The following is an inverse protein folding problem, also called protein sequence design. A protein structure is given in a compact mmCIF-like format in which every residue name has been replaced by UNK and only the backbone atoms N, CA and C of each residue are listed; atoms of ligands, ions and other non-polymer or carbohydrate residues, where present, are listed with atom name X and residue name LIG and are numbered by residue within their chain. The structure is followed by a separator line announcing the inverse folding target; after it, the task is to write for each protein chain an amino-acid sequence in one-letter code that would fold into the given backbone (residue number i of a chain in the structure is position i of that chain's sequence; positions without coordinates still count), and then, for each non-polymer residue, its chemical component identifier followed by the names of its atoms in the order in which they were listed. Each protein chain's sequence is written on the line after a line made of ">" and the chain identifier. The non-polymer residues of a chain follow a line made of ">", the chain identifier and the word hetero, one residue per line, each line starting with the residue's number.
data_IF_893596434849
#
_entry.id   IF_893596434849
#
_cell.length_a   1.000
_cell.length_b   1.000
_cell.length_c   1.000
_cell.angle_alpha   90.00
_cell.angle_beta   90.00
_cell.angle_gamma   90.00
#
_symmetry.space_group_name_H-M   'P 1'
#
loop_
_entity.id
_entity.type
_entity.pdbx_description
1 polymer ?
#
# COMPACT_ATOMS: atom_id res chain seq x y z
N UNK A 1 -1.76 24.59 15.80
CA UNK A 1 -2.62 23.75 14.77
C UNK A 1 -2.19 24.14 13.81
N UNK A 2 -2.17 22.72 13.02
CA UNK A 2 -1.83 22.31 11.66
C UNK A 2 -2.76 22.53 11.10
N UNK A 3 -2.58 23.94 9.86
CA UNK A 3 -3.77 23.88 9.29
C UNK A 3 -3.45 23.61 7.83
N UNK A 4 -4.24 22.15 7.11
CA UNK A 4 -3.51 21.91 6.08
C UNK A 4 -4.81 22.04 4.96
N UNK A 5 -4.32 22.48 3.85
CA UNK A 5 -4.85 22.94 2.53
C UNK A 5 -4.33 22.06 1.55
N UNK A 6 -5.19 21.51 0.68
CA UNK A 6 -4.66 20.49 -0.20
C UNK A 6 -5.04 21.00 -1.32
N UNK A 7 -5.85 22.45 -1.76
CA UNK A 7 -6.18 23.03 -3.10
C UNK A 7 -4.79 22.54 -4.58
N UNK A 8 -5.10 22.49 -5.36
CA UNK A 8 -4.19 22.07 -6.68
C UNK A 8 -2.94 21.21 -6.05
N UNK A 9 -2.98 20.32 -5.44
CA UNK A 9 -2.29 19.32 -4.96
C UNK A 9 -2.75 17.50 -5.75
N UNK A 10 -3.93 17.98 -6.88
CA UNK A 10 -3.79 16.71 -7.34
C UNK A 10 -2.81 15.46 -7.94
N UNK A 11 -1.61 15.64 -8.19
CA UNK A 11 -0.56 14.95 -8.49
C UNK A 11 0.04 14.05 -7.10
N UNK A 12 -0.83 14.50 -5.42
CA UNK A 12 -0.04 14.09 -4.67
C UNK A 12 -0.41 12.56 -4.34
N UNK A 13 0.70 11.58 -4.38
CA UNK A 13 0.44 10.57 -4.51
C UNK A 13 0.64 9.98 -2.94
N UNK A 14 1.69 10.32 -1.93
CA UNK A 14 1.63 9.80 -0.10
C UNK A 14 1.31 10.92 -0.08
N UNK A 15 0.54 11.10 1.05
CA UNK A 15 0.82 11.96 2.35
C UNK A 15 0.88 11.48 3.74
N UNK A 16 1.92 11.80 3.92
CA UNK A 16 2.38 11.51 5.20
C UNK A 16 2.58 12.38 6.59
N UNK A 17 2.03 12.50 7.59
CA UNK A 17 1.42 13.41 8.83
C UNK A 17 1.68 12.91 10.10
N UNK A 18 2.41 11.54 9.46
CA UNK A 18 2.54 10.55 10.99
C UNK A 18 3.58 11.31 12.12
N UNK A 19 2.85 11.15 13.29
CA UNK A 19 2.96 11.69 14.86
C UNK A 19 3.42 13.24 14.80
N UNK A 20 2.56 14.05 13.92
CA UNK A 20 1.87 15.14 13.93
C UNK A 20 1.08 15.26 14.76
N UNK A 21 0.69 16.87 15.63
CA UNK A 21 -0.74 17.36 16.53
C UNK A 21 -1.63 17.72 16.02
N UNK A 22 -1.87 16.85 14.84
CA UNK A 22 -3.22 17.10 14.14
C UNK A 22 -4.52 16.86 14.81
N UNK A 23 -5.15 17.99 14.71
CA UNK A 23 -6.44 17.91 15.26
C UNK A 23 -7.64 17.37 14.74
N UNK A 24 -7.81 17.95 13.14
CA UNK A 24 -8.37 17.36 12.16
C UNK A 24 -7.98 17.43 10.95
N UNK A 25 -8.28 16.73 10.14
CA UNK A 25 -7.94 16.92 8.40
C UNK A 25 -8.63 17.67 7.54
N UNK A 26 -8.15 18.44 6.64
CA UNK A 26 -9.01 19.09 6.40
C UNK A 26 -10.10 18.66 4.79
N UNK A 27 -11.23 19.02 4.97
CA UNK A 27 -12.39 18.16 3.61
C UNK A 27 -11.78 18.41 2.81
N UNK A 28 -11.21 18.69 2.15
CA UNK A 28 -10.24 19.33 0.83
C UNK A 28 -9.72 18.26 0.21
N UNK A 29 -9.04 17.21 1.45
CA UNK A 29 -8.11 15.65 1.20
C UNK A 29 -9.28 14.82 0.21
N UNK A 30 -10.71 15.21 0.18
CA UNK A 30 -11.05 14.42 -0.98
C UNK A 30 -11.03 14.85 -2.53
N UNK A 31 -9.79 16.06 -2.66
CA UNK A 31 -9.57 16.41 -3.92
C UNK A 31 -8.57 15.86 -4.29
N UNK A 32 -7.86 15.30 -3.62
CA UNK A 32 -6.48 14.10 -3.56
C UNK A 32 -6.67 13.32 -4.72
N UNK A 33 -7.53 12.69 -5.64
CA UNK A 33 -7.87 12.15 -6.54
C UNK A 33 -6.61 11.05 -6.52
N UNK A 34 -5.45 11.18 -7.00
CA UNK A 34 -4.16 10.73 -7.19
C UNK A 34 -3.82 9.96 -5.61
N UNK A 35 -4.15 10.56 -4.93
CA UNK A 35 -3.57 9.39 -3.76
C UNK A 35 -3.36 8.25 -3.53
N UNK A 36 -2.41 7.81 -3.21
CA UNK A 36 -1.93 6.12 -3.15
C UNK A 36 -1.57 5.88 -1.64
N UNK A 37 -0.96 6.68 -0.81
CA UNK A 37 -1.22 6.36 0.72
C UNK A 37 -0.92 7.35 1.46
N UNK A 38 -1.49 6.85 2.66
CA UNK A 38 -2.41 7.90 3.68
C UNK A 38 -1.73 7.50 4.92
N UNK A 39 -1.31 8.47 5.69
CA UNK A 39 -0.09 7.98 7.13
C UNK A 39 -0.20 9.09 7.98
N UNK A 40 -0.86 8.64 8.84
CA UNK A 40 -1.44 9.39 9.90
C UNK A 40 -0.92 9.25 11.23
N UNK A 41 0.19 8.25 11.42
CA UNK A 41 0.57 7.09 12.48
C UNK A 41 0.53 8.12 13.40
N UNK A 42 0.64 7.81 15.17
CA UNK A 42 0.32 8.34 16.24
C UNK A 42 -0.09 9.81 16.25
N UNK A 43 -1.11 10.28 15.53
CA UNK A 43 -1.88 11.39 15.25
C UNK A 43 -2.11 11.36 16.62
N UNK A 44 -1.96 11.40 18.04
CA UNK A 44 -3.03 11.09 18.99
C UNK A 44 -4.21 11.84 19.16
N UNK A 45 -4.17 13.19 18.54
CA UNK A 45 -4.96 14.25 18.97
C UNK A 45 -5.92 14.18 17.74
N UNK A 46 -5.92 13.27 16.50
CA UNK A 46 -6.73 13.26 15.87
C UNK A 46 -8.34 12.92 16.20
N UNK A 47 -9.03 12.99 15.62
CA UNK A 47 -10.61 12.89 16.08
C UNK A 47 -11.35 12.33 15.20
N UNK A 48 -11.10 12.94 14.30
CA UNK A 48 -11.89 12.21 13.03
C UNK A 48 -11.75 12.54 11.68
N UNK A 49 -11.64 11.63 11.11
CA UNK A 49 -11.19 11.33 9.47
C UNK A 49 -12.55 12.14 8.33
N UNK A 50 -12.28 13.04 7.60
CA UNK A 50 -13.07 13.33 7.04
C UNK A 50 -13.57 12.51 5.66
N UNK A 51 -14.67 12.80 4.93
CA UNK A 51 -15.06 12.14 3.81
C UNK A 51 -13.49 11.87 2.89
N UNK A 52 -13.21 10.40 2.89
CA UNK A 52 -12.59 10.07 2.33
C UNK A 52 -12.85 8.93 0.45
N UNK A 53 -13.81 8.79 0.79
CA UNK A 53 -14.75 8.13 -0.13
C UNK A 53 -14.51 7.92 -1.79
N UNK A 54 -13.93 9.67 -1.97
CA UNK A 54 -13.63 10.04 -3.46
C UNK A 54 -11.82 9.42 -3.82
N UNK A 55 -11.52 9.13 -2.52
CA UNK A 55 -9.95 8.67 -2.68
C UNK A 55 -9.56 6.93 -3.18
N UNK A 56 -10.26 7.26 -4.28
CA UNK A 56 -10.29 5.55 -4.97
C UNK A 56 -9.26 4.75 -5.16
N UNK A 57 -8.32 5.45 -5.07
CA UNK A 57 -6.91 4.89 -5.51
C UNK A 57 -5.85 4.80 -4.20
N UNK A 58 -6.33 4.55 -3.15
CA UNK A 58 -5.82 4.84 -1.81
C UNK A 58 -5.28 2.91 -1.89
N UNK A 59 -3.52 2.79 -1.54
CA UNK A 59 -3.47 1.55 -1.98
C UNK A 59 -3.19 1.16 -0.20
N UNK A 60 -2.79 2.48 0.52
CA UNK A 60 -2.39 2.20 1.67
C UNK A 60 -3.17 3.19 2.92
N UNK A 61 -3.65 3.11 3.85
CA UNK A 61 -4.14 3.65 4.97
C UNK A 61 -3.42 3.53 6.23
N UNK A 62 -2.81 4.28 7.05
CA UNK A 62 -2.43 3.82 8.83
C UNK A 62 -2.53 5.39 9.50
N UNK A 63 -3.63 4.54 10.34
CA UNK A 63 -3.98 5.66 11.46
C UNK A 63 -3.50 4.68 12.76
N UNK A 64 -2.52 4.06 12.73
CA UNK A 64 -1.98 3.48 14.14
C UNK A 64 -2.28 4.32 15.23
N UNK A 65 -2.32 4.00 15.91
CA UNK A 65 -1.95 4.56 17.32
C UNK A 65 -2.87 5.93 17.25
N UNK A 66 -3.88 6.29 16.45
CA UNK A 66 -4.82 7.81 16.73
C UNK A 66 -5.61 7.65 17.98
N UNK A 67 -5.04 7.56 18.82
CA UNK A 67 -6.11 7.03 19.93
C UNK A 67 -7.25 7.93 20.49
N UNK A 68 -7.60 9.23 19.68
CA UNK A 68 -8.73 10.03 19.92
C UNK A 68 -9.46 9.66 18.87
N UNK A 69 -9.61 9.10 17.74
CA UNK A 69 -9.76 8.63 16.14
C UNK A 69 -10.72 7.81 16.67
N UNK A 70 -12.37 8.19 16.41
CA UNK A 70 -13.23 7.66 17.04
C UNK A 70 -14.14 7.50 15.61
N UNK A 71 -13.72 8.04 14.70
CA UNK A 71 -15.32 8.23 13.30
C UNK A 71 -14.19 8.11 12.01
N UNK A 72 -14.46 7.63 11.06
CA UNK A 72 -13.83 7.95 9.65
C UNK A 72 -15.21 8.02 9.01
N UNK A 73 -15.17 9.12 8.31
CA UNK A 73 -16.83 9.75 7.57
C UNK A 73 -16.35 8.71 6.27
N UNK A 74 -17.50 8.39 5.56
CA UNK A 74 -17.15 7.37 4.41
C UNK A 74 -16.73 6.05 4.65
N UNK A 75 -16.22 5.62 3.43
CA UNK A 75 -16.57 4.03 3.55
C UNK A 75 -15.29 3.83 2.59
N UNK A 76 -14.46 2.74 2.63
CA UNK A 76 -13.69 2.26 2.06
C UNK A 76 -14.35 0.98 0.26
N UNK A 77 -15.38 0.80 0.52
CA UNK A 77 -16.29 0.02 -0.50
C UNK A 77 -15.50 0.03 -1.60
N UNK A 78 -15.52 1.13 -2.24
CA UNK A 78 -15.04 1.91 -3.88
C UNK A 78 -13.39 1.76 -3.52
N UNK A 79 -12.59 1.97 -2.93
CA UNK A 79 -11.37 1.59 -3.07
C UNK A 79 -10.49 0.09 -3.20
N UNK A 80 -10.73 0.07 -4.40
CA UNK A 80 -10.65 -1.07 -5.20
C UNK A 80 -8.60 -1.24 -5.56
N UNK A 81 -7.91 -0.69 -5.02
CA UNK A 81 -6.64 -0.42 -4.75
C UNK A 81 -6.13 -0.81 -3.27
N UNK A 82 -7.00 -1.03 -2.31
CA UNK A 82 -6.33 -0.97 -1.26
C UNK A 82 -5.57 -2.40 -1.14
N UNK A 83 -4.88 -2.45 -0.32
CA UNK A 83 -3.63 -3.45 -0.09
C UNK A 83 -3.79 -3.57 1.60
N UNK A 84 -3.55 -2.57 2.50
CA UNK A 84 -3.20 -2.12 3.86
C UNK A 84 -4.14 -1.50 4.56
N UNK A 85 -5.09 -1.51 5.46
CA UNK A 85 -5.52 -0.90 6.05
C UNK A 85 -5.18 -1.15 7.95
N UNK A 86 -4.28 0.04 8.17
CA UNK A 86 -4.35 -0.56 9.87
C UNK A 86 -4.77 0.34 10.86
N UNK A 87 -5.62 0.30 11.78
CA UNK A 87 -6.76 0.99 12.46
C UNK A 87 -6.11 0.71 13.94
N UNK A 88 -5.46 0.11 14.07
CA UNK A 88 -5.00 -0.65 15.35
C UNK A 88 -4.69 0.82 16.62
N UNK A 89 -4.99 0.48 17.53
CA UNK A 89 -5.19 1.33 18.67
C UNK A 89 -6.07 2.53 18.54
N UNK A 90 -7.02 3.08 17.65
CA UNK A 90 -7.99 3.43 17.35
C UNK A 90 -9.35 3.50 18.24
N UNK A 91 -10.53 4.04 18.44
CA UNK A 91 -11.53 4.16 18.55
C UNK A 91 -12.84 3.60 17.06
N UNK A 92 -12.56 3.70 16.13
CA UNK A 92 -12.94 3.64 14.81
C UNK A 92 -13.84 2.58 14.91
N UNK A 93 -14.45 2.16 14.38
CA UNK A 93 -15.56 1.14 14.04
C UNK A 93 -14.80 0.52 12.57
N UNK A 94 -14.70 -1.17 12.38
CA UNK A 94 -14.17 -0.98 10.92
C UNK A 94 -14.73 -0.54 10.09
N UNK A 95 -14.51 -0.09 9.12
CA UNK A 95 -15.49 0.92 7.90
C UNK A 95 -15.62 -0.54 7.14
N UNK A 96 -16.56 -0.39 5.95
CA UNK A 96 -16.66 -1.11 5.48
C UNK A 96 -15.74 -1.18 4.24
N UNK A 97 -15.17 -2.52 3.97
CA UNK A 97 -14.16 -2.95 3.03
C UNK A 97 -14.65 -2.73 1.71
N UNK A 98 -13.74 -3.22 0.59
CA UNK A 98 -13.60 -3.17 -0.90
C UNK A 98 -14.50 -4.24 -1.22
N UNK A 99 -15.63 -3.86 -2.26
CA UNK A 99 -15.85 -5.47 -2.89
C UNK A 99 -15.37 -6.11 -3.85
N UNK A 100 -14.61 -5.15 -4.64
CA UNK A 100 -13.79 -6.08 -5.88
C UNK A 100 -12.12 -5.50 -5.25
N UNK A 101 -11.45 -5.84 -5.78
CA UNK A 101 -9.96 -5.34 -6.54
C UNK A 101 -9.31 -5.66 -7.44
N UNK A 102 -8.66 -4.37 -7.90
CA UNK A 102 -7.93 -4.13 -9.11
C UNK A 102 -6.35 -4.48 -9.01
N UNK A 103 -6.29 -5.17 -7.75
CA UNK A 103 -4.57 -5.43 -7.84
C UNK A 103 -4.60 -6.64 -6.70
N UNK A 104 -3.71 -7.45 -7.15
CA UNK A 104 -3.47 -9.01 -6.95
C UNK A 104 -2.70 -9.01 -5.60
N UNK A 105 -1.86 -8.13 -4.96
CA UNK A 105 -1.38 -8.18 -3.37
C UNK A 105 -2.53 -8.76 -1.90
N UNK A 106 -1.25 -9.64 -1.71
CA UNK A 106 -1.87 -9.67 -0.09
C UNK A 106 -2.17 -8.78 0.35
N UNK A 107 -3.70 -8.93 1.24
CA UNK A 107 -4.22 -7.42 1.51
C UNK A 107 -3.93 -8.12 3.42
N UNK A 108 -3.40 -6.63 4.01
CA UNK A 108 -3.13 -6.68 5.37
C UNK A 108 -4.18 -5.68 6.30
N UNK A 109 -4.89 -6.08 7.30
CA UNK A 109 -6.06 -5.38 7.71
C UNK A 109 -5.88 -5.74 9.11
N UNK A 110 -5.36 -4.61 9.89
CA UNK A 110 -5.60 -4.53 11.33
C UNK A 110 -6.72 -3.75 11.94
N UNK A 111 -7.61 -4.07 12.66
CA UNK A 111 -8.50 -3.46 13.29
C UNK A 111 -8.22 -2.40 14.64
N UNK A 112 -9.16 -1.99 15.16
CA UNK A 112 -8.97 -1.16 16.37
C UNK A 112 -8.22 -1.41 17.46
N UNK A 113 -9.22 -3.04 17.82
CA UNK A 113 -8.63 -3.55 18.91
C UNK A 113 -7.42 -4.35 18.35
N UNK A 114 -6.40 -4.50 17.28
CA UNK A 114 -5.38 -5.42 16.66
C UNK A 114 -5.64 -6.13 16.49
N UNK A 115 -6.67 -7.35 16.09
CA UNK A 115 -6.99 -8.23 15.15
C UNK A 115 -6.47 -7.97 13.96
N UNK A 116 -5.08 -9.23 13.59
CA UNK A 116 -5.12 -8.75 11.66
C UNK A 116 -5.54 -9.93 11.28
N UNK A 117 -6.13 -9.67 10.22
CA UNK A 117 -6.60 -10.76 8.96
C UNK A 117 -5.59 -10.42 7.63
N UNK A 118 -5.44 -11.25 6.58
CA UNK A 118 -4.79 -11.43 5.92
C UNK A 118 -5.59 -12.01 4.97
N UNK A 119 -5.03 -12.13 3.59
CA UNK A 119 -5.74 -13.05 2.50
C UNK A 119 -5.61 -11.97 1.09
N UNK A 120 -6.20 -12.81 0.02
CA UNK A 120 -6.27 -11.94 -1.40
C UNK A 120 -7.33 -11.69 -1.53
N UNK A 121 -8.54 -11.97 -1.18
CA UNK A 121 -9.88 -11.95 -1.72
C UNK A 121 -10.68 -11.19 -0.43
N UNK A 122 -11.76 -9.62 -1.15
CA UNK A 122 -11.79 -9.42 0.27
C UNK A 122 -13.29 -9.73 0.54
N UNK A 123 -13.82 -10.40 0.03
CA UNK A 123 -14.58 -11.78 0.56
C UNK A 123 -14.40 -12.60 2.03
N UNK A 124 -13.75 -13.04 1.19
CA UNK A 124 -12.64 -14.15 2.53
C UNK A 124 -12.51 -13.10 3.96
N UNK A 125 -11.74 -12.56 3.61
CA UNK A 125 -11.73 -10.97 4.56
C UNK A 125 -12.61 -10.74 5.17
N UNK A 126 -13.70 -10.59 4.95
CA UNK A 126 -15.12 -9.73 5.24
C UNK A 126 -15.74 -11.20 6.21
N UNK A 127 -15.62 -12.14 5.58
CA UNK A 127 -16.37 -13.15 6.37
C UNK A 127 -15.59 -13.68 7.21
N UNK A 128 -14.13 -13.77 7.15
CA UNK A 128 -13.31 -13.88 8.56
C UNK A 128 -14.08 -12.99 9.64
N UNK A 129 -14.32 -11.32 9.17
CA UNK A 129 -14.12 -10.66 10.44
C UNK A 129 -15.59 -10.58 11.00
N UNK A 130 -16.97 -10.78 10.12
CA UNK A 130 -17.85 -11.34 10.56
C UNK A 130 -18.26 -12.59 11.46
N UNK A 131 -17.05 -13.39 11.17
CA UNK A 131 -17.37 -14.89 11.89
C UNK A 131 -16.76 -14.69 13.36
N UNK A 132 -15.48 -13.73 13.52
CA UNK A 132 -14.84 -13.39 14.56
C UNK A 132 -15.79 -12.76 15.53
N UNK A 133 -17.10 -11.96 14.85
CA UNK A 133 -17.18 -11.12 15.83
C UNK A 133 -18.75 -11.87 16.39
N UNK A 134 -19.40 -12.82 15.92
CA UNK A 134 -20.05 -13.69 15.79
C UNK A 134 -19.56 -14.29 17.44
N UNK A 135 -18.21 -14.96 17.22
CA UNK A 135 -17.99 -15.85 18.26
C UNK A 135 -17.58 -14.85 19.53
N UNK A 136 -17.43 -13.74 19.25
CA UNK A 136 -17.45 -13.17 20.62
C UNK A 136 -18.58 -12.82 21.10
N UNK A 137 -19.46 -12.56 20.17
CA UNK A 137 -20.97 -12.62 20.87
C UNK A 137 -21.86 -13.58 21.46
N UNK A 138 -21.42 -14.46 21.29
CA UNK A 138 -21.56 -16.03 21.87
C UNK A 138 -21.09 -15.84 22.87
N UNK A 139 -19.46 -15.88 23.18
CA UNK A 139 -18.77 -15.61 24.50
C UNK A 139 -18.90 -15.38 25.83
N UNK A 140 -19.01 -13.89 25.04
CA UNK A 140 -19.56 -12.56 26.12
C UNK A 140 -21.03 -12.75 26.55
N UNK A 141 -21.65 -13.80 26.24
CA UNK A 141 -23.11 -14.50 27.14
C UNK A 141 -23.31 -15.60 27.96
N UNK A 142 -21.95 -16.06 27.53
CA UNK A 142 -21.66 -17.44 28.41
C UNK A 142 -21.11 -16.74 30.29
N UNK A 143 -19.84 -15.94 30.25
CA UNK A 143 -19.24 -15.49 31.19
C UNK A 143 -20.20 -14.48 32.28
N UNK A 144 -21.76 -14.49 31.91
CA UNK A 144 -22.07 -13.47 32.61
C UNK A 144 -23.40 -13.88 33.79
N UNK A 145 -23.34 -15.31 33.92
CA UNK A 145 -23.55 -15.82 35.34
C UNK A 145 -23.36 -16.23 36.55
N UNK A 146 -21.96 -15.38 36.51
CA UNK A 146 -21.17 -16.03 38.28
C UNK A 146 -20.29 -14.85 38.52
N UNK A 147 -21.22 -13.60 39.14
CA UNK A 147 -20.24 -12.79 39.95
C UNK A 147 -21.16 -11.60 40.38
N UNK A 148 -22.08 -12.00 40.94
CA UNK A 148 -22.81 -11.39 42.02
C UNK A 148 -22.14 -11.52 43.47
N UNK A 149 -21.41 -10.32 44.36
CA UNK A 149 -21.14 -10.29 45.63
C UNK A 149 -19.62 -10.64 45.82
N UNK A 150 -18.63 -9.74 45.32
CA UNK A 150 -17.93 -9.02 46.41
C UNK A 150 -17.46 -7.59 46.25
N UNK A 151 -17.80 -6.73 47.25
CA UNK A 151 -16.89 -5.09 47.43
C UNK A 151 -15.53 -5.53 47.68
N UNK A 152 -14.88 -4.82 47.54
CA UNK A 152 -14.21 -3.56 47.90
C UNK A 152 -12.95 -3.22 47.25
N UNK A 153 -12.06 -1.26 46.69
CA UNK A 153 -11.42 -1.23 46.57
C UNK A 153 -10.11 -1.18 47.81
N UNK A 154 -9.13 -1.35 47.74
CA UNK A 154 -8.29 -0.50 47.73
C UNK A 154 -6.97 -0.48 46.45
N UNK A 155 -6.20 0.78 46.57
CA UNK A 155 -5.54 1.27 45.75
C UNK A 155 -3.87 0.76 46.29
N UNK A 156 -2.99 0.70 44.99
CA UNK A 156 -1.54 0.99 45.14
C UNK A 156 -0.78 -0.24 44.08
N UNK A 157 0.25 0.58 43.27
CA UNK A 157 1.01 -0.47 42.64
C UNK A 157 1.01 -1.14 41.47
N UNK A 158 0.94 -0.54 39.82
CA UNK A 158 1.68 -1.53 39.11
C UNK A 158 2.34 -0.28 37.70
N UNK A 159 3.44 0.31 38.17
CA UNK A 159 4.40 0.81 37.65
C UNK A 159 5.05 0.28 36.41
N UNK A 160 5.41 -1.30 36.97
CA UNK A 160 5.66 -2.53 36.04
C UNK A 160 5.15 -3.43 34.78
N UNK A 161 3.84 -3.07 35.12
CA UNK A 161 3.03 -3.58 33.92
C UNK A 161 3.03 -2.66 32.37
N UNK A 162 3.45 -1.67 32.85
CA UNK A 162 3.42 -0.65 31.57
C UNK A 162 4.88 -0.57 30.81
N UNK A 163 5.56 -0.96 31.17
CA UNK A 163 7.17 -1.31 30.93
C UNK A 163 7.41 -2.49 30.27
N UNK A 164 6.31 -3.45 30.03
CA UNK A 164 6.45 -4.45 29.13
C UNK A 164 5.73 -4.72 28.31
N UNK A 165 4.23 -3.46 28.15
CA UNK A 165 4.03 -3.21 27.18
C UNK A 165 4.89 -2.52 26.09
N UNK A 166 5.11 -1.70 25.95
CA UNK A 166 6.56 -0.70 25.56
C UNK A 166 7.52 -1.93 24.87
N UNK A 167 7.95 -2.53 25.36
CA UNK A 167 8.99 -3.44 24.43
C UNK A 167 8.86 -5.00 23.51
N UNK A 168 7.51 -4.81 24.00
CA UNK A 168 6.87 -5.97 22.88
C UNK A 168 6.17 -5.33 21.17
N UNK A 169 6.53 -3.91 21.54
CA UNK A 169 5.35 -3.14 20.49
C UNK A 169 7.06 -2.54 19.50
N UNK A 170 7.57 -2.59 19.85
CA UNK A 170 9.12 -2.43 19.03
C UNK A 170 9.66 -3.31 18.47
N UNK A 171 9.15 -4.76 17.83
CA UNK A 171 9.78 -6.03 17.23
C UNK A 171 8.27 -6.59 16.49
N UNK A 172 8.04 -5.77 15.63
CA UNK A 172 7.14 -6.21 14.21
C UNK A 172 7.90 -5.40 13.18
N UNK A 173 8.67 -6.28 12.54
CA UNK A 173 8.86 -5.68 11.05
C UNK A 173 8.41 -5.66 9.93
N UNK A 174 7.84 -4.08 10.39
CA UNK A 174 6.82 -4.14 8.75
C UNK A 174 8.19 -3.55 7.83
N UNK A 175 7.68 -4.45 6.79
CA UNK A 175 8.25 -5.07 5.68
C UNK A 175 8.75 -3.29 4.96
N UNK A 176 8.48 -2.26 6.13
CA UNK A 176 9.08 -0.62 5.87
C UNK A 176 10.52 -0.09 4.82
N UNK A 177 11.79 -1.73 5.26
CA UNK A 177 12.50 -1.17 4.45
C UNK A 177 13.08 -1.02 3.07
N UNK A 178 11.67 -2.35 2.46
CA UNK A 178 11.56 -1.87 0.47
C UNK A 178 11.13 -0.41 0.07
N UNK A 179 9.53 -0.30 1.13
CA UNK A 179 9.35 0.54 0.71
C UNK A 179 10.24 2.30 0.73
N UNK A 180 10.95 2.56 1.88
CA UNK A 180 12.23 3.60 2.44
C UNK A 180 13.18 3.61 1.44
N UNK A 181 13.67 2.51 0.60
CA UNK A 181 14.74 2.21 -0.26
C UNK A 181 14.16 3.16 -1.22
N UNK A 182 13.28 2.54 -2.11
CA UNK A 182 12.36 3.39 -3.27
C UNK A 182 12.45 4.67 -2.83
N UNK A 183 11.31 5.24 -2.02
CA UNK A 183 11.35 6.50 -1.96
C UNK A 183 12.23 7.68 -1.69
N UNK A 184 13.26 7.33 -0.89
CA UNK A 184 14.73 7.75 -0.55
C UNK A 184 15.37 8.19 -1.61
N UNK A 185 15.25 7.36 -2.91
CA UNK A 185 15.67 7.55 -4.67
C UNK A 185 15.37 8.58 -5.05
N UNK A 186 14.18 8.97 -4.76
CA UNK A 186 12.92 9.82 -5.34
C UNK A 186 13.66 11.54 -4.94
N UNK A 187 14.55 11.83 -3.95
CA UNK A 187 14.85 12.87 -2.80
C UNK A 187 16.34 13.10 -3.84
N UNK A 188 15.94 14.54 -4.68
CA UNK A 188 16.57 15.87 -4.58
C UNK A 188 17.98 15.82 -5.61
N UNK A 189 18.70 14.64 -6.65
CA UNK A 189 19.78 14.60 -6.42
C UNK A 189 20.20 14.76 -8.09
N UNK A 190 19.04 13.95 -8.89
CA UNK A 190 19.04 14.02 -10.09
C UNK A 190 18.15 14.31 -10.89
N UNK A 191 17.90 16.21 -11.42
CA UNK A 191 16.96 16.74 -12.69
C UNK A 191 18.00 15.64 -13.65
N UNK A 192 17.35 14.71 -14.27
CA UNK A 192 17.56 14.24 -15.93
C UNK A 192 16.25 14.09 -16.16
N UNK A 193 16.01 14.56 -17.12
CA UNK A 193 14.31 14.85 -17.55
C UNK A 193 13.79 13.42 -17.42
N UNK A 194 12.74 13.59 -16.64
CA UNK A 194 11.54 12.35 -16.66
C UNK A 194 10.62 12.29 -17.66
N UNK A 195 10.49 11.97 -18.51
CA UNK A 195 9.25 11.28 -19.48
C UNK A 195 8.79 10.95 -18.62
N UNK A 196 7.16 10.99 -17.93
CA UNK A 196 6.19 10.96 -17.90
C UNK A 196 5.10 10.49 -18.88
N UNK A 197 5.35 9.18 -19.61
CA UNK A 197 4.35 8.59 -20.69
C UNK A 197 3.29 8.81 -20.05
N UNK A 198 2.32 9.24 -19.79
CA UNK A 198 0.69 9.43 -19.44
C UNK A 198 -0.51 9.08 -21.11
N UNK A 199 -0.58 7.71 -21.14
CA UNK A 199 -1.45 7.62 -22.40
C UNK A 199 -0.87 7.66 -23.66
N UNK A 200 -0.45 6.46 -24.22
CA UNK A 200 0.22 6.35 -25.76
C UNK A 200 -0.40 7.59 -26.51
N UNK A 201 0.60 8.27 -27.07
CA UNK A 201 0.75 8.76 -28.27
C UNK A 201 2.04 8.77 -29.40
N UNK A 202 3.04 8.90 -28.49
CA UNK A 202 4.32 9.04 -29.38
C UNK A 202 5.47 8.58 -28.72
N UNK A 203 5.82 7.21 -28.90
CA UNK A 203 7.09 6.35 -28.50
C UNK A 203 8.19 6.94 -29.30
N UNK A 204 8.56 8.11 -29.76
CA UNK A 204 9.77 8.13 -30.32
C UNK A 204 10.51 9.05 -29.25
N UNK A 205 11.93 8.96 -28.86
CA UNK A 205 12.92 9.46 -28.73
C UNK A 205 14.13 8.73 -27.32
N UNK A 206 15.05 9.42 -27.05
CA UNK A 206 16.08 8.68 -26.12
C UNK A 206 15.39 8.73 -24.91
N UNK A 207 14.71 7.99 -23.80
CA UNK A 207 13.94 8.01 -22.85
C UNK A 207 15.08 7.23 -21.73
N UNK A 208 15.31 7.98 -20.69
CA UNK A 208 16.33 7.25 -19.78
C UNK A 208 15.53 6.69 -18.62
N UNK A 209 14.21 7.19 -18.36
CA UNK A 209 13.20 6.76 -17.65
C UNK A 209 11.58 6.36 -18.13
N UNK A 210 11.09 5.45 -18.01
CA UNK A 210 9.82 5.00 -18.71
C UNK A 210 9.28 4.70 -17.70
N UNK A 211 8.04 4.33 -17.60
CA UNK A 211 6.66 4.27 -16.51
C UNK A 211 5.33 3.72 -17.80
N UNK A 212 4.99 2.61 -17.43
CA UNK A 212 4.10 2.09 -17.94
C UNK A 212 2.60 1.64 -16.98
N UNK A 213 1.46 1.80 -17.38
CA UNK A 213 0.70 1.25 -16.60
C UNK A 213 -0.20 0.78 -17.38
N UNK A 214 -0.61 -0.75 -17.37
CA UNK A 214 -1.62 -1.12 -18.15
C UNK A 214 -1.27 -0.96 -19.90
N UNK A 215 -0.03 -1.46 -20.06
CA UNK A 215 0.65 -2.12 -21.19
C UNK A 215 0.59 -3.40 -22.01
N UNK A 216 0.07 -3.72 -23.23
CA UNK A 216 0.19 -4.99 -23.32
C UNK A 216 1.61 -5.39 -23.71
N UNK A 217 1.88 -6.53 -24.01
CA UNK A 217 3.20 -7.06 -24.30
C UNK A 217 3.80 -6.58 -25.56
N UNK A 218 3.04 -6.33 -26.56
CA UNK A 218 3.03 -6.15 -27.88
C UNK A 218 3.85 -4.68 -27.92
N UNK A 219 2.81 -3.52 -27.48
CA UNK A 219 3.43 -2.33 -27.22
C UNK A 219 4.60 -1.95 -26.48
N UNK A 220 4.82 -3.35 -25.44
CA UNK A 220 6.07 -3.25 -24.65
C UNK A 220 7.40 -3.74 -25.32
N UNK A 221 7.50 -4.97 -25.86
CA UNK A 221 7.94 -5.21 -26.89
C UNK A 221 8.37 -4.41 -28.12
N UNK A 222 7.94 -3.45 -28.96
CA UNK A 222 7.81 -2.88 -29.70
C UNK A 222 8.83 -1.60 -29.19
N UNK A 223 8.47 -1.01 -27.91
CA UNK A 223 8.98 0.13 -27.00
C UNK A 223 10.29 -0.30 -27.20
N UNK A 224 10.50 -1.48 -26.36
CA UNK A 224 12.18 -1.66 -26.21
C UNK A 224 13.38 -2.50 -27.16
N UNK A 225 12.68 -2.35 -28.33
CA UNK A 225 12.91 -2.90 -29.61
C UNK A 225 13.53 -1.82 -30.20
N UNK A 226 12.44 -0.91 -30.06
CA UNK A 226 12.98 0.96 -30.56
C UNK A 226 13.77 1.19 -29.98
N UNK A 227 13.99 1.12 -28.54
CA UNK A 227 14.41 1.93 -27.87
C UNK A 227 15.75 1.70 -26.53
N UNK A 228 17.25 1.64 -27.29
CA UNK A 228 18.24 0.99 -27.04
C UNK A 228 18.93 1.78 -25.23
N UNK A 229 18.23 3.11 -25.30
CA UNK A 229 18.49 4.06 -24.14
C UNK A 229 17.95 4.04 -22.25
N UNK A 230 17.44 2.81 -22.27
CA UNK A 230 16.22 3.16 -21.11
C UNK A 230 17.34 2.28 -19.94
N UNK A 231 17.33 3.06 -19.25
CA UNK A 231 18.19 2.90 -17.85
C UNK A 231 17.59 2.72 -16.92
N UNK A 232 15.63 3.22 -16.83
CA UNK A 232 15.10 2.84 -15.70
C UNK A 232 13.76 2.59 -16.12
N UNK A 233 12.99 1.58 -15.61
CA UNK A 233 11.42 0.89 -16.57
C UNK A 233 10.81 0.58 -15.36
N UNK A 234 9.70 1.35 -15.21
CA UNK A 234 8.78 0.97 -14.34
C UNK A 234 7.33 0.38 -14.71
N UNK A 235 6.84 -0.90 -14.65
CA UNK A 235 6.14 -1.36 -15.36
C UNK A 235 4.71 -1.42 -14.32
N UNK A 236 3.59 -1.19 -14.32
CA UNK A 236 2.26 -1.53 -13.38
C UNK A 236 0.79 -1.75 -14.32
N UNK A 237 0.27 -2.64 -13.11
CA UNK A 237 -0.89 -3.01 -13.62
C UNK A 237 -1.07 -3.46 -15.00
N UNK A 238 -0.29 -4.47 -15.47
CA UNK A 238 -0.23 -5.53 -16.45
C UNK A 238 -0.65 -6.81 -16.75
N UNK A 239 -2.14 -6.68 -16.79
CA UNK A 239 -3.22 -7.76 -16.43
C UNK A 239 -3.08 -9.23 -17.52
N UNK A 240 -2.06 -8.91 -18.50
CA UNK A 240 -2.29 -9.76 -19.36
C UNK A 240 -1.00 -10.21 -19.89
N UNK A 241 0.06 -9.73 -19.42
CA UNK A 241 1.78 -10.75 -19.32
C UNK A 241 2.15 -11.78 -18.24
N UNK A 242 2.03 -12.31 -19.15
CA UNK A 242 2.99 -14.29 -18.76
C UNK A 242 3.99 -13.87 -18.75
N UNK A 243 4.63 -13.70 -19.76
CA UNK A 243 6.06 -13.78 -19.98
C UNK A 243 6.29 -12.63 -20.42
N UNK A 244 7.63 -11.59 -19.52
CA UNK A 244 8.11 -10.79 -19.78
C UNK A 244 9.29 -10.48 -20.64
N UNK A 245 9.26 -9.28 -21.36
CA UNK A 245 10.71 -9.29 -22.13
C UNK A 245 10.97 -10.31 -22.86
N UNK A 246 9.42 -11.22 -23.69
CA UNK A 246 10.41 -12.53 -24.35
C UNK A 246 10.68 -11.58 -25.98
N UNK A 247 11.53 -11.95 -27.03
CA UNK A 247 11.89 -11.33 -28.10
C UNK A 247 11.87 -10.08 -28.24
N UNK A 248 12.30 -9.64 -27.14
CA UNK A 248 12.96 -8.03 -26.98
C UNK A 248 14.90 -8.06 -27.52
N UNK A 249 15.31 -7.22 -28.07
CA UNK A 249 16.77 -7.51 -28.65
C UNK A 249 16.97 -7.18 -26.98
N UNK A 250 18.59 -8.53 -27.09
CA UNK A 250 19.32 -8.12 -25.69
C UNK A 250 20.14 -6.70 -25.92
N UNK A 251 20.88 -6.00 -26.46
CA UNK A 251 20.80 -4.56 -26.39
C UNK A 251 20.52 -4.03 -25.73
N UNK A 252 18.90 -4.04 -26.29
CA UNK A 252 17.86 -2.83 -25.65
C UNK A 252 17.81 -3.49 -24.07
N UNK A 253 18.09 -4.50 -23.50
CA UNK A 253 17.73 -4.38 -22.02
C UNK A 253 19.21 -4.16 -21.43
N UNK A 254 20.31 -4.34 -22.05
CA UNK A 254 21.68 -3.96 -21.60
C UNK A 254 22.12 -2.78 -21.07
N UNK A 255 21.01 -2.02 -21.19
CA UNK A 255 21.55 -0.63 -20.64
C UNK A 255 20.22 -0.63 -19.39
N UNK A 256 19.93 -1.34 -19.04
CA UNK A 256 18.55 -1.16 -17.60
C UNK A 256 19.23 -1.58 -16.32
N UNK A 257 19.31 -0.10 -15.95
CA UNK A 257 19.53 -0.02 -14.62
C UNK A 257 18.73 -0.60 -13.28
N UNK A 258 17.64 -0.22 -13.71
CA UNK A 258 16.47 -0.49 -12.22
C UNK A 258 15.27 -0.67 -12.65
N UNK A 259 14.60 -2.15 -12.52
CA UNK A 259 13.48 -2.62 -13.34
C UNK A 259 12.44 -2.87 -12.28
N UNK A 260 11.21 -1.97 -12.12
CA UNK A 260 10.12 -2.18 -11.18
C UNK A 260 8.59 -2.47 -11.86
N UNK A 261 8.34 -3.67 -11.47
CA UNK A 261 6.87 -4.28 -11.46
C UNK A 261 6.50 -4.61 -10.66
N UNK A 262 4.86 -4.04 -10.94
CA UNK A 262 3.98 -4.15 -9.48
C UNK A 262 2.51 -4.39 -10.41
N UNK A 263 1.86 -5.60 -9.55
CA UNK A 263 0.33 -6.02 -10.25
C UNK A 263 0.60 -6.59 -11.74
N UNK A 264 1.11 -7.64 -11.28
CA UNK A 264 1.19 -8.82 -12.80
C UNK A 264 0.70 -9.98 -12.66
N UNK A 265 -0.72 -9.91 -12.46
CA UNK A 265 -1.42 -11.20 -12.20
C UNK A 265 -1.27 -12.64 -12.95
N UNK A 266 -0.45 -12.42 -13.52
CA UNK A 266 -0.24 -13.37 -14.97
C UNK A 266 1.06 -14.02 -15.13
N UNK A 267 1.96 -12.93 -14.58
CA UNK A 267 3.06 -12.92 -14.97
C UNK A 267 3.62 -14.22 -13.87
N UNK A 268 4.19 -15.45 -14.94
CA UNK A 268 5.14 -16.31 -15.07
C UNK A 268 6.64 -16.15 -14.84
N UNK A 269 6.78 -15.58 -15.85
CA UNK A 269 8.13 -15.49 -16.22
C UNK A 269 8.82 -14.24 -16.66
N UNK A 270 10.15 -13.84 -16.02
CA UNK A 270 11.11 -12.47 -16.91
C UNK A 270 11.79 -13.02 -17.19
N UNK A 271 12.10 -13.04 -18.64
CA UNK A 271 12.83 -13.46 -19.38
C UNK A 271 14.14 -12.94 -19.83
N UNK A 272 15.07 -13.60 -19.86
CA UNK A 272 16.75 -12.89 -19.91
C UNK A 272 17.34 -13.91 -20.60
N UNK A 273 17.64 -13.12 -21.99
CA UNK A 273 18.62 -13.22 -23.29
C UNK A 273 19.69 -12.45 -22.52
N UNK A 274 20.52 -13.24 -22.29
CA UNK A 274 21.78 -12.33 -21.98
C UNK A 274 22.73 -11.13 -20.97
N UNK A 275 21.66 -10.21 -20.96
CA UNK A 275 21.41 -8.73 -20.81
C UNK A 275 21.04 -7.73 -19.75
N UNK A 276 20.82 -8.29 -18.47
CA UNK A 276 20.77 -7.72 -17.92
C UNK A 276 21.62 -7.14 -16.64
N UNK A 277 22.86 -6.98 -17.90
CA UNK A 277 24.05 -6.33 -16.98
C UNK A 277 24.35 -5.49 -16.01
N UNK A 278 23.73 -4.64 -16.67
CA UNK A 278 23.73 -3.49 -16.02
C UNK A 278 22.72 -3.14 -14.72
N UNK A 279 22.04 -3.76 -14.57
CA UNK A 279 20.67 -3.78 -14.03
C UNK A 279 20.91 -3.95 -12.17
N UNK A 280 21.16 -2.92 -11.96
CA UNK A 280 21.16 -2.97 -10.40
C UNK A 280 20.22 -3.43 -9.44
N UNK A 281 19.04 -2.70 -9.62
CA UNK A 281 17.83 -2.90 -8.74
C UNK A 281 16.59 -3.81 -9.54
N UNK A 282 16.34 -4.27 -9.18
CA UNK A 282 14.85 -5.35 -9.53
C UNK A 282 14.08 -5.16 -7.94
N UNK A 283 12.54 -4.42 -8.52
CA UNK A 283 11.82 -4.51 -7.51
C UNK A 283 10.36 -4.91 -8.03
N UNK A 284 10.26 -6.36 -7.34
CA UNK A 284 8.73 -7.12 -7.99
C UNK A 284 7.92 -7.10 -6.76
N UNK A 285 7.00 -6.84 -7.62
CA UNK A 285 5.37 -6.45 -6.19
C UNK A 285 4.42 -6.99 -6.81
N UNK A 286 3.42 -7.58 -5.93
CA UNK A 286 1.73 -8.11 -6.70
C UNK A 286 1.77 -9.06 -8.15
N UNK A 287 2.85 -9.81 -7.92
CA UNK A 287 3.40 -10.60 -8.47
C UNK A 287 3.16 -12.17 -8.68
N UNK A 288 1.79 -12.28 -8.01
CA UNK A 288 1.71 -14.34 -7.28
C UNK A 288 2.22 -14.94 -7.90
N UNK A 289 2.01 -15.38 -9.52
CA UNK A 289 1.80 -16.15 -10.18
C UNK A 289 3.74 -16.24 -10.63
N UNK A 290 4.84 -15.54 -10.22
CA UNK A 290 5.89 -15.84 -10.72
C UNK A 290 6.68 -16.97 -10.47
N UNK A 291 7.16 -17.90 -11.60
CA UNK A 291 8.26 -19.15 -11.11
C UNK A 291 8.91 -18.84 -11.05
N UNK A 292 9.46 -17.99 -12.50
CA UNK A 292 11.21 -17.61 -12.97
C UNK A 292 11.77 -16.94 -13.03
N UNK A 293 12.73 -16.39 -12.60
CA UNK A 293 13.68 -14.96 -13.15
C UNK A 293 14.69 -15.06 -13.42
N UNK A 294 15.04 -14.57 -14.79
CA UNK A 294 15.83 -14.81 -15.56
C UNK A 294 16.41 -15.83 -16.65
N UNK A 295 15.44 -16.71 -17.07
CA UNK A 295 16.06 -17.65 -17.69
C UNK A 295 16.44 -17.32 -19.26
N UNK A 296 17.60 -18.07 -19.68
CA UNK A 296 17.73 -18.27 -20.94
C UNK A 296 16.52 -18.13 -21.97
N UNK A 297 16.55 -17.25 -22.67
CA UNK A 297 15.21 -17.18 -23.47
C UNK A 297 15.55 -18.41 -24.86
#
# INVERSE_FOLDING_TARGET
>A
MLEVCFEDKKELKTLDLSGTNLNELATTIEELSNLSKLLLKDCTNLEVLPNIKKLTKLDVIDVSGCSKLHMIEGSFEDMSYMCEVNLSGTKVKTPELPKETKITCLKHIILADGRRFEGEEWSKIRDEIESKRSDEATSSSEEIREEVQQNKVPASDSTEKRDVIKERLRNVPIEREMYKEILSRFDSASQQEVMKIHESKDLQGEAKFVSFVDIDSTKLKSFFNETKSVKFCSLRMCMDIKDLFVEVDEESLGTLETLSISNFPLLETICWGGNFKNLKKLSIDCCPKIKTLFTDA
#
